data_IF_289524263563
#
_entry.id   IF_289524263563
#
_cell.length_a   1.000
_cell.length_b   1.000
_cell.length_c   1.000
_cell.angle_alpha   90.00
_cell.angle_beta   90.00
_cell.angle_gamma   90.00
#
_symmetry.space_group_name_H-M   'P 1'
#
loop_
_entity.id
_entity.type
_entity.pdbx_description
1 polymer ?
#
# COMPACT_ATOMS: atom_id res chain seq x y z
N UNK A 1 -7.12 23.29 -17.42
CA UNK A 1 -5.85 22.35 -17.47
C UNK A 1 -6.02 21.54 -16.01
N UNK A 2 -6.17 22.58 -14.80
CA UNK A 2 -6.04 21.78 -13.76
C UNK A 2 -7.47 20.84 -13.49
N UNK A 3 -8.31 20.79 -13.53
CA UNK A 3 -9.52 19.31 -13.56
C UNK A 3 -9.47 18.58 -14.57
N UNK A 4 -8.53 18.98 -15.72
CA UNK A 4 -8.49 17.97 -16.94
C UNK A 4 -7.34 17.10 -16.08
N UNK A 5 -6.16 17.59 -15.36
CA UNK A 5 -5.00 16.76 -15.42
C UNK A 5 -5.21 15.93 -14.19
N UNK A 6 -6.30 16.40 -13.23
CA UNK A 6 -6.98 15.91 -11.77
C UNK A 6 -7.72 14.60 -12.44
N UNK A 7 -8.63 14.73 -13.50
CA UNK A 7 -9.40 13.95 -13.86
C UNK A 7 -8.51 12.64 -14.68
N UNK A 8 -7.47 13.33 -15.46
CA UNK A 8 -6.80 12.18 -16.01
C UNK A 8 -6.21 11.57 -14.81
N UNK A 9 -5.63 11.71 -14.01
CA UNK A 9 -4.74 11.53 -12.63
C UNK A 9 -5.62 10.24 -12.27
N UNK A 10 -6.93 10.58 -12.04
CA UNK A 10 -7.80 9.75 -11.35
C UNK A 10 -8.69 8.42 -12.24
N UNK A 11 -8.17 8.93 -13.25
CA UNK A 11 -8.63 7.66 -14.10
C UNK A 11 -7.34 6.97 -14.88
N UNK A 12 -6.36 7.23 -14.37
CA UNK A 12 -4.81 6.16 -14.19
C UNK A 12 -4.99 5.78 -12.73
N UNK A 13 -5.56 6.29 -12.07
CA UNK A 13 -5.22 5.69 -10.55
C UNK A 13 -6.22 4.44 -11.01
N UNK A 14 -8.00 4.84 -11.14
CA UNK A 14 -8.81 4.08 -11.27
C UNK A 14 -8.63 2.31 -12.09
N UNK A 15 -7.57 2.69 -13.33
CA UNK A 15 -7.50 1.76 -14.46
C UNK A 15 -5.99 0.94 -13.86
N UNK A 16 -5.21 1.38 -12.74
CA UNK A 16 -3.87 0.59 -11.78
C UNK A 16 -4.82 -0.18 -10.71
N UNK A 17 -5.83 0.43 -10.31
CA UNK A 17 -6.79 -0.17 -9.50
C UNK A 17 -7.34 -1.29 -9.54
N UNK A 18 -7.79 -1.57 -10.92
CA UNK A 18 -8.60 -2.29 -11.48
C UNK A 18 -8.13 -3.96 -12.22
N UNK A 19 -6.39 -3.11 -12.13
CA UNK A 19 -5.55 -4.19 -12.17
C UNK A 19 -4.99 -4.92 -11.24
N UNK A 20 -5.00 -3.97 -10.26
CA UNK A 20 -3.57 -4.37 -9.01
C UNK A 20 -4.91 -5.11 -8.27
N UNK A 21 -6.16 -4.98 -8.11
CA UNK A 21 -6.77 -6.25 -7.55
C UNK A 21 -6.99 -7.56 -8.19
N UNK A 22 -6.57 -8.10 -9.01
CA UNK A 22 -7.06 -9.07 -9.40
C UNK A 22 -6.41 -10.25 -9.21
N UNK A 23 -5.26 -10.13 -9.04
CA UNK A 23 -3.64 -10.95 -8.33
C UNK A 23 -3.79 -11.23 -7.09
N UNK A 24 -4.70 -12.43 -6.16
CA UNK A 24 -4.15 -12.78 -5.06
C UNK A 24 -2.88 -13.48 -4.88
N UNK A 25 -2.23 -13.23 -3.80
CA UNK A 25 -0.68 -13.97 -3.37
C UNK A 25 -0.58 -15.11 -4.06
N UNK A 26 0.23 -15.60 -4.76
CA UNK A 26 0.62 -16.87 -5.89
C UNK A 26 1.74 -17.81 -5.54
N UNK A 27 1.90 -17.52 -4.39
CA UNK A 27 2.52 -18.64 -3.33
C UNK A 27 3.95 -18.24 -3.64
N UNK A 28 5.07 -19.30 -3.41
CA UNK A 28 6.97 -18.86 -3.24
C UNK A 28 7.49 -18.72 -4.32
N UNK A 29 7.78 -17.40 -4.57
CA UNK A 29 8.65 -16.65 -5.33
C UNK A 29 7.81 -15.60 -6.36
N UNK A 30 6.58 -15.19 -5.33
CA UNK A 30 5.63 -14.03 -5.75
C UNK A 30 6.46 -12.74 -5.15
N UNK A 31 6.66 -11.86 -6.15
CA UNK A 31 7.15 -10.69 -5.86
C UNK A 31 5.78 -9.45 -6.13
N UNK A 32 5.57 -8.81 -5.03
CA UNK A 32 4.26 -8.39 -5.11
C UNK A 32 5.07 -6.61 -4.41
N UNK A 33 4.93 -5.42 -5.29
CA UNK A 33 5.07 -4.05 -5.23
C UNK A 33 3.70 -3.62 -5.29
N UNK A 34 3.40 -2.65 -4.67
CA UNK A 34 2.57 -1.97 -4.31
C UNK A 34 3.27 -0.64 -3.96
N UNK A 35 1.84 0.39 -4.29
CA UNK A 35 2.07 1.98 -4.29
C UNK A 35 0.19 1.89 -3.66
N UNK A 36 0.28 2.81 -2.43
CA UNK A 36 -1.33 3.43 -2.33
C UNK A 36 -0.81 4.82 -1.54
N UNK A 37 -2.09 5.05 -0.87
CA UNK A 37 -2.37 6.51 -0.43
C UNK A 37 -2.64 5.88 1.26
N UNK A 38 -1.66 6.45 2.32
CA UNK A 38 -2.29 6.97 3.90
C UNK A 38 -3.34 7.76 3.97
N UNK A 39 -4.74 7.73 4.74
CA UNK A 39 -5.53 8.80 4.61
C UNK A 39 -5.48 8.98 6.05
N UNK A 40 -4.86 8.86 7.07
CA UNK A 40 -5.10 9.26 8.22
C UNK A 40 -5.41 11.17 8.49
N UNK A 41 -6.49 10.78 9.37
CA UNK A 41 -6.91 12.43 9.71
C UNK A 41 -6.19 13.15 10.35
N UNK A 42 -5.04 12.90 10.67
CA UNK A 42 -3.84 14.07 11.18
C UNK A 42 -2.78 14.19 9.94
N UNK A 43 -2.51 12.97 9.20
CA UNK A 43 -1.74 13.05 8.37
C UNK A 43 -1.82 12.22 7.09
N UNK A 44 -1.99 13.05 6.13
CA UNK A 44 -2.37 11.89 4.56
C UNK A 44 -0.75 11.74 4.16
N UNK A 45 -0.52 10.64 2.87
CA UNK A 45 0.83 10.10 2.93
C UNK A 45 0.58 9.46 1.27
N UNK A 46 1.66 8.91 1.50
CA UNK A 46 2.12 7.88 0.23
C UNK A 46 2.74 6.41 0.99
N UNK A 47 2.22 5.06 0.59
CA UNK A 47 3.05 4.06 1.21
C UNK A 47 3.15 3.38 -0.01
N UNK A 48 4.74 2.91 0.58
CA UNK A 48 4.99 1.78 -0.32
C UNK A 48 5.46 0.57 0.08
N UNK A 49 4.95 -0.81 -0.85
CA UNK A 49 5.64 -2.19 0.03
C UNK A 49 5.83 -3.13 -1.34
N UNK A 50 6.82 -3.93 -0.27
CA UNK A 50 7.46 -4.81 -1.29
C UNK A 50 7.27 -6.07 -0.29
N UNK A 51 6.60 -7.00 -0.89
CA UNK A 51 6.57 -8.10 -0.05
C UNK A 51 6.84 -9.56 -0.94
N UNK A 52 7.84 -10.48 -1.01
CA UNK A 52 8.41 -11.79 -1.49
C UNK A 52 7.55 -13.06 -0.65
N UNK A 53 7.12 -13.94 -1.43
CA UNK A 53 6.82 -14.99 -1.55
C UNK A 53 7.32 -16.38 -0.52
N UNK A 54 7.62 -16.84 0.65
CA UNK A 54 7.74 -17.43 1.15
C UNK A 54 7.71 -19.06 0.74
N UNK A 55 6.45 -19.28 0.63
CA UNK A 55 5.39 -20.68 0.42
C UNK A 55 4.39 -20.30 -0.55
N UNK A 56 3.50 -21.34 0.31
CA UNK A 56 2.06 -21.07 -0.34
C UNK A 56 1.05 -20.48 0.19
N UNK A 57 1.66 -20.05 1.46
CA UNK A 57 0.78 -19.23 2.45
C UNK A 57 1.12 -17.93 3.29
N UNK A 58 2.32 -17.91 2.83
CA UNK A 58 3.09 -17.01 3.65
C UNK A 58 4.34 -15.66 2.78
N UNK A 59 4.04 -14.63 3.31
CA UNK A 59 5.22 -14.16 2.68
C UNK A 59 5.88 -13.05 3.53
N UNK A 60 7.27 -12.86 3.66
CA UNK A 60 7.94 -11.39 4.01
C UNK A 60 8.34 -10.22 3.52
N UNK A 61 8.15 -8.77 4.05
CA UNK A 61 8.31 -7.55 3.51
C UNK A 61 8.69 -6.27 4.01
N UNK A 62 8.36 -5.50 3.38
CA UNK A 62 8.80 -4.03 3.87
C UNK A 62 7.46 -3.20 3.46
N UNK A 63 7.37 -2.28 4.08
CA UNK A 63 6.40 -1.09 3.94
C UNK A 63 7.16 0.24 4.27
N UNK A 64 7.26 1.63 3.04
CA UNK A 64 7.57 2.18 3.76
C UNK A 64 7.01 3.48 3.56
N UNK A 65 6.54 4.62 4.19
CA UNK A 65 5.55 5.68 4.47
C UNK A 65 6.02 6.75 4.37
N UNK A 66 5.69 7.81 3.87
CA UNK A 66 5.63 8.97 3.92
C UNK A 66 4.72 9.99 3.81
N UNK A 67 4.31 10.74 4.89
CA UNK A 67 3.82 11.88 5.38
C UNK A 67 3.78 12.87 4.27
N UNK A 68 2.88 13.11 3.66
CA UNK A 68 2.91 14.55 2.57
C UNK A 68 2.33 15.78 3.27
N UNK A 69 0.85 15.22 3.73
CA UNK A 69 0.10 16.12 4.70
C UNK A 69 0.31 16.02 6.34
N UNK A 70 0.55 16.97 6.95
CA UNK A 70 0.13 16.74 8.31
C UNK A 70 -0.47 18.00 8.78
N UNK A 71 -1.25 17.81 9.83
CA UNK A 71 -2.51 19.04 10.39
C UNK A 71 -1.21 19.63 11.78
N UNK A 72 -1.31 20.99 11.19
CA UNK A 72 -1.02 21.72 12.49
C UNK A 72 -1.72 22.33 13.80
N UNK A 73 -0.89 21.73 14.97
CA UNK A 73 -1.52 21.92 15.89
C UNK A 73 -0.83 23.30 16.33
N UNK A 74 -1.69 24.12 17.54
CA UNK A 74 -1.10 24.98 18.00
C UNK A 74 -0.27 24.93 19.40
N UNK A 75 0.95 25.57 19.37
CA UNK A 75 1.92 24.93 20.13
C UNK A 75 2.74 23.70 20.53
N UNK A 76 2.44 23.12 18.95
CA UNK A 76 3.74 22.11 18.34
C UNK A 76 3.83 21.81 17.21
N UNK A 77 5.09 22.05 17.02
CA UNK A 77 6.09 22.42 16.16
C UNK A 77 5.69 21.19 14.89
N UNK A 78 5.47 21.89 13.69
CA UNK A 78 5.49 20.65 12.37
C UNK A 78 6.33 19.73 12.72
N UNK A 79 6.25 18.50 12.08
CA UNK A 79 7.12 17.65 11.90
C UNK A 79 8.38 17.82 10.59
N UNK A 80 9.27 17.61 10.72
CA UNK A 80 10.60 18.08 9.73
C UNK A 80 10.40 16.64 9.19
N UNK A 81 11.50 17.11 8.04
CA UNK A 81 11.90 15.53 7.00
C UNK A 81 11.68 14.34 7.64
N UNK A 82 12.65 14.26 8.55
CA UNK A 82 12.59 12.85 8.87
C UNK A 82 11.47 12.60 9.95
N UNK A 83 11.14 12.84 10.67
CA UNK A 83 9.83 12.90 11.00
C UNK A 83 8.17 12.09 10.65
N UNK A 84 8.78 12.45 9.29
CA UNK A 84 7.72 12.03 8.57
C UNK A 84 7.59 10.78 7.85
N UNK A 85 8.73 10.52 7.78
CA UNK A 85 9.23 9.02 7.43
C UNK A 85 9.19 7.57 8.21
N UNK A 86 8.66 6.69 7.64
CA UNK A 86 8.49 5.44 8.41
C UNK A 86 9.00 4.30 7.52
N UNK A 87 9.50 3.14 8.01
CA UNK A 87 9.65 2.11 7.33
C UNK A 87 9.69 0.48 8.88
N UNK A 88 9.22 -0.09 8.13
CA UNK A 88 8.10 -1.74 8.32
C UNK A 88 8.56 -2.75 8.18
N UNK A 89 8.72 -3.85 9.02
CA UNK A 89 9.17 -5.09 8.04
C UNK A 89 7.61 -5.73 8.46
N UNK A 90 7.56 -6.70 7.55
CA UNK A 90 5.87 -7.20 7.01
C UNK A 90 6.02 -8.58 7.29
N UNK A 91 5.09 -9.45 7.68
CA UNK A 91 5.09 -10.88 8.04
C UNK A 91 3.89 -11.12 7.64
N UNK A 92 3.21 -12.03 6.49
CA UNK A 92 1.70 -11.87 6.54
C UNK A 92 1.49 -13.59 6.15
N UNK A 93 0.28 -13.67 6.32
CA UNK A 93 -0.08 -14.96 6.01
C UNK A 93 -1.61 -14.99 5.07
N UNK A 94 -0.88 -15.35 3.52
CA UNK A 94 -1.90 -15.17 2.40
C UNK A 94 -2.91 -16.53 2.99
N UNK A 95 -4.41 -16.24 3.23
CA UNK A 95 -5.27 -17.81 3.70
C UNK A 95 -5.94 -17.85 2.57
N UNK A 96 -6.10 -17.06 1.39
CA UNK A 96 -6.96 -17.22 0.28
C UNK A 96 -6.70 -18.52 -0.51
N UNK A 97 -6.05 -19.37 -0.89
CA UNK A 97 -5.79 -21.13 -1.34
C UNK A 97 -5.82 -21.51 0.04
N UNK A 98 -5.51 -21.10 0.98
CA UNK A 98 -5.76 -22.16 2.25
C UNK A 98 -7.37 -22.71 2.49
N UNK A 99 -8.01 -21.39 2.52
CA UNK A 99 -9.70 -21.75 2.93
C UNK A 99 -10.48 -21.89 2.18
N UNK A 100 -10.02 -21.64 0.32
CA UNK A 100 -10.54 -22.12 -0.75
C UNK A 100 -11.25 -20.90 -1.60
N UNK A 101 -11.04 -19.39 -1.00
CA UNK A 101 -11.37 -18.59 -1.85
C UNK A 101 -11.19 -18.54 -3.19
N UNK A 102 -11.66 -17.68 -4.38
CA UNK A 102 -11.68 -17.96 -5.83
C UNK A 102 -10.18 -16.88 -5.72
N UNK A 103 -9.25 -18.04 -7.08
CA UNK A 103 -7.92 -17.57 -6.94
C UNK A 103 -7.80 -15.89 -7.26
N UNK A 104 -8.23 -15.33 -7.29
CA UNK A 104 -8.30 -13.44 -8.19
C UNK A 104 -8.90 -12.85 -6.17
N UNK A 105 -9.22 -13.64 -4.65
CA UNK A 105 -9.42 -13.17 -3.42
C UNK A 105 -8.00 -13.80 -2.48
N UNK A 106 -8.06 -12.91 -1.91
CA UNK A 106 -7.07 -13.46 -0.66
C UNK A 106 -7.38 -12.33 0.85
N UNK A 107 -6.74 -13.04 1.44
CA UNK A 107 -7.25 -12.84 2.92
C UNK A 107 -5.41 -12.18 3.86
N UNK A 108 -5.50 -11.70 4.63
CA UNK A 108 -4.26 -11.04 4.95
C UNK A 108 -4.21 -10.78 6.26
#
# INVERSE_FOLDING_TARGET
>A
MKRIITSLFLLVIAYTQANAQSDAYKGKDDLRFQVGASLQKWGTGIVTTLDYGLGQSFSIGAQAGYLLGVKSFDGIEKPGFGDRFDLKARFNANLGSVIGLPANVDLY
#
